data_IF_843852524394
#
_entry.id   IF_843852524394
#
_cell.length_a   1.000
_cell.length_b   1.000
_cell.length_c   1.000
_cell.angle_alpha   90.00
_cell.angle_beta   90.00
_cell.angle_gamma   90.00
#
_symmetry.space_group_name_H-M   'P 1'
#
loop_
_entity.id
_entity.type
_entity.pdbx_description
1 polymer ?
#
# COMPACT_ATOMS: atom_id res chain seq x y z
N UNK A 1 -4.55 -1.04 6.99
CA UNK A 1 -3.24 -1.77 6.30
C UNK A 1 -2.96 -1.19 5.39
N UNK A 2 -3.98 -1.05 4.37
CA UNK A 2 -3.28 -0.59 2.99
C UNK A 2 -3.44 1.08 3.22
N UNK A 3 -3.87 1.63 3.92
CA UNK A 3 -3.64 3.46 4.51
C UNK A 3 -2.03 3.66 4.88
N UNK A 4 -1.75 2.47 6.16
CA UNK A 4 -0.80 2.91 6.59
C UNK A 4 0.67 2.18 6.15
N UNK A 5 0.63 1.67 4.91
CA UNK A 5 1.52 1.72 4.10
C UNK A 5 1.80 2.88 3.34
N UNK A 6 0.49 3.96 2.81
CA UNK A 6 0.52 4.87 1.85
C UNK A 6 1.19 5.74 2.63
N UNK A 7 1.15 5.91 3.87
CA UNK A 7 1.61 7.26 5.16
C UNK A 7 3.34 7.17 5.01
N UNK A 8 3.46 5.64 5.21
CA UNK A 8 5.06 5.63 5.75
C UNK A 8 5.94 5.73 4.48
N UNK A 9 5.36 5.90 3.20
CA UNK A 9 6.11 6.22 1.98
C UNK A 9 6.50 7.92 2.06
N UNK A 10 5.95 8.25 2.27
CA UNK A 10 5.76 10.20 1.94
C UNK A 10 6.28 10.76 3.15
N UNK A 11 6.40 10.31 4.61
CA UNK A 11 7.34 11.07 5.07
C UNK A 11 8.81 10.26 5.45
N UNK A 12 9.24 9.37 5.19
CA UNK A 12 10.57 8.90 5.15
C UNK A 12 11.33 9.34 3.74
N UNK A 13 10.67 9.92 2.88
CA UNK A 13 10.95 10.89 1.75
C UNK A 13 11.63 11.97 1.65
N UNK A 14 11.31 12.96 3.24
CA UNK A 14 11.68 14.23 3.40
C UNK A 14 13.17 14.38 3.99
N UNK A 15 13.13 13.64 4.66
CA UNK A 15 14.63 14.01 5.86
C UNK A 15 16.00 13.82 5.11
N UNK A 16 16.16 12.94 4.53
CA UNK A 16 17.82 12.02 4.00
C UNK A 16 17.97 12.20 2.75
N UNK A 17 16.68 12.53 1.71
CA UNK A 17 17.18 12.87 0.62
C UNK A 17 18.33 14.22 0.24
N UNK A 18 18.37 15.20 0.84
CA UNK A 18 19.50 16.73 0.87
C UNK A 18 20.82 15.96 0.70
N UNK A 19 21.37 14.75 1.78
CA UNK A 19 23.02 14.54 2.06
C UNK A 19 22.87 12.92 1.33
N UNK A 20 21.93 12.64 0.97
CA UNK A 20 22.18 11.21 0.10
C UNK A 20 22.31 11.46 -1.38
N UNK A 21 21.66 12.43 -2.01
CA UNK A 21 21.22 12.10 -3.66
C UNK A 21 22.72 12.73 -4.27
N UNK A 22 24.04 13.03 -3.68
CA UNK A 22 24.99 13.28 -4.28
C UNK A 22 25.92 11.99 -4.45
N UNK A 23 25.52 10.69 -4.42
CA UNK A 23 26.27 9.26 -3.28
C UNK A 23 25.21 8.46 -4.25
N UNK A 24 23.95 8.48 -4.35
CA UNK A 24 22.92 7.56 -4.28
C UNK A 24 22.13 7.04 -5.02
N UNK A 25 22.45 7.36 -6.34
CA UNK A 25 21.73 7.06 -7.52
C UNK A 25 21.61 5.55 -7.51
N UNK A 26 22.26 5.03 -7.67
CA UNK A 26 22.52 3.19 -7.62
C UNK A 26 21.85 2.48 -6.29
N UNK A 27 21.66 3.23 -5.36
CA UNK A 27 21.34 2.68 -3.83
C UNK A 27 19.37 2.68 -4.12
N UNK A 28 19.46 4.00 -4.84
CA UNK A 28 17.56 4.17 -5.07
C UNK A 28 16.56 2.98 -5.77
N UNK A 29 17.99 2.69 -7.03
CA UNK A 29 17.30 1.50 -8.10
C UNK A 29 17.30 0.30 -7.34
N UNK A 30 18.73 -0.02 -6.68
CA UNK A 30 18.47 -1.49 -6.06
C UNK A 30 17.37 -1.39 -4.93
N UNK A 31 16.70 -0.86 -4.01
CA UNK A 31 16.24 -0.93 -3.21
C UNK A 31 14.68 -0.76 -3.97
N UNK A 32 14.48 0.07 -5.36
CA UNK A 32 13.32 -0.03 -5.90
C UNK A 32 13.08 -1.67 -6.31
N UNK A 33 14.18 -2.14 -7.05
CA UNK A 33 14.47 -3.77 -7.53
C UNK A 33 14.29 -4.61 -6.54
N UNK A 34 14.68 -4.50 -5.60
CA UNK A 34 14.33 -5.72 -4.12
C UNK A 34 12.18 -5.14 -3.75
N UNK A 35 12.21 -4.21 -3.91
CA UNK A 35 10.34 -3.53 -3.22
C UNK A 35 9.60 -4.59 -4.74
N UNK A 36 10.02 -4.70 -5.85
CA UNK A 36 9.75 -5.00 -6.88
C UNK A 36 9.35 -6.27 -6.56
N UNK A 37 11.01 -6.98 -6.89
CA UNK A 37 10.86 -8.03 -6.34
C UNK A 37 10.07 -9.32 -5.57
N UNK A 38 9.92 -8.08 -4.34
CA UNK A 38 9.11 -8.57 -3.16
C UNK A 38 7.62 -9.00 -3.69
N UNK A 39 7.25 -7.52 -3.96
CA UNK A 39 6.12 -8.12 -4.16
C UNK A 39 5.79 -9.09 -5.58
N UNK A 40 6.69 -9.16 -6.43
CA UNK A 40 6.16 -10.17 -7.39
C UNK A 40 6.28 -11.44 -6.59
N UNK A 41 7.62 -11.45 -5.82
CA UNK A 41 6.97 -12.84 -4.55
C UNK A 41 5.82 -12.93 -4.08
N UNK A 42 5.93 -11.78 -3.29
CA UNK A 42 4.25 -12.23 -2.94
C UNK A 42 2.92 -12.43 -3.47
N UNK A 43 2.80 -12.09 -5.05
CA UNK A 43 2.01 -12.19 -5.79
C UNK A 43 2.19 -13.76 -6.22
N UNK A 44 3.18 -14.77 -6.73
CA UNK A 44 3.14 -16.14 -7.13
C UNK A 44 2.99 -17.06 -5.71
N UNK A 45 3.43 -16.35 -4.68
CA UNK A 45 3.01 -16.79 -3.28
C UNK A 45 1.78 -16.74 -2.96
N UNK A 46 0.68 -15.95 -3.05
CA UNK A 46 -0.82 -15.86 -2.87
C UNK A 46 -1.77 -16.90 -3.68
N UNK A 47 -0.94 -16.57 -4.96
CA UNK A 47 -1.16 -17.76 -6.25
C UNK A 47 -1.39 -19.02 -5.71
N UNK A 48 0.11 -19.70 -5.73
CA UNK A 48 0.11 -20.91 -4.81
C UNK A 48 -0.78 -21.43 -3.35
N UNK A 49 -0.33 -20.31 -2.63
CA UNK A 49 -0.95 -20.94 -1.38
C UNK A 49 -2.83 -21.17 -1.02
N UNK A 50 -3.59 -19.71 -1.95
CA UNK A 50 -5.02 -20.26 -1.88
C UNK A 50 -5.57 -21.26 -3.08
N UNK A 51 -6.67 -21.79 -2.50
CA UNK A 51 -7.93 -21.98 -3.42
C UNK A 51 -8.42 -21.11 -4.20
N UNK A 52 -8.94 -21.14 -5.49
CA UNK A 52 -9.49 -20.54 -6.15
C UNK A 52 -11.18 -20.00 -5.53
N UNK A 53 -11.49 -18.56 -5.41
CA UNK A 53 -12.58 -18.36 -5.12
C UNK A 53 -13.53 -18.64 -6.06
N UNK A 54 -14.48 -18.74 -5.96
CA UNK A 54 -16.22 -18.58 -7.19
C UNK A 54 -16.64 -17.48 -7.08
N UNK A 55 -16.65 -16.87 -8.43
CA UNK A 55 -17.57 -15.39 -8.86
C UNK A 55 -18.42 -14.79 -7.84
N UNK A 56 -19.21 -15.49 -7.40
CA UNK A 56 -20.11 -15.15 -6.68
C UNK A 56 -19.77 -14.55 -5.10
N UNK A 57 -18.33 -15.20 -4.58
CA UNK A 57 -18.18 -15.16 -3.26
C UNK A 57 -17.31 -13.57 -3.58
N UNK A 58 -16.61 -13.71 -5.05
CA UNK A 58 -15.39 -12.39 -5.00
C UNK A 58 -16.25 -11.25 -5.33
N UNK A 59 -17.75 -10.88 -6.01
CA UNK A 59 -18.40 -9.92 -6.33
C UNK A 59 -18.71 -9.67 -4.64
N UNK A 60 -19.44 -10.76 -3.97
CA UNK A 60 -19.81 -10.37 -2.34
C UNK A 60 -18.91 -9.29 -1.68
N UNK A 61 -17.12 -9.97 -1.74
CA UNK A 61 -16.61 -9.76 -1.09
C UNK A 61 -15.81 -8.08 -1.19
N UNK A 62 -16.03 -7.90 -3.07
CA UNK A 62 -15.83 -6.75 -3.51
C UNK A 62 -16.92 -5.43 -2.56
N UNK A 63 -17.70 -5.93 -3.26
CA UNK A 63 -19.17 -5.30 -2.72
C UNK A 63 -19.81 -4.84 -1.25
N UNK A 64 -20.16 -5.45 -0.58
CA UNK A 64 -20.17 -5.62 0.38
C UNK A 64 -18.75 -5.13 1.47
N UNK A 65 -17.56 -6.12 1.85
CA UNK A 65 -16.40 -5.96 2.73
C UNK A 65 -15.81 -4.69 1.72
N UNK A 66 -15.43 -4.73 0.73
CA UNK A 66 -14.22 -3.57 0.18
C UNK A 66 -14.41 -2.70 0.05
N UNK A 67 -16.05 -2.17 -0.30
CA UNK A 67 -16.52 -1.44 -0.43
C UNK A 67 -16.82 -0.05 0.77
N UNK A 68 -17.64 -1.04 2.01
CA UNK A 68 -18.02 -0.54 3.29
C UNK A 68 -16.41 -0.29 3.70
N UNK A 69 -15.58 -0.96 3.55
CA UNK A 69 -14.08 -0.32 4.24
C UNK A 69 -13.63 0.73 3.78
N UNK A 70 -13.49 1.05 2.66
CA UNK A 70 -12.85 2.43 1.58
C UNK A 70 -14.38 3.32 1.89
N UNK A 71 -15.46 3.37 2.00
CA UNK A 71 -16.24 4.68 2.22
C UNK A 71 -15.69 4.89 4.09
N UNK A 72 -15.89 3.57 4.73
CA UNK A 72 -15.10 4.19 6.19
C UNK A 72 -14.57 4.90 6.60
N UNK A 73 -13.24 4.14 5.83
CA UNK A 73 -11.57 4.92 5.77
C UNK A 73 -11.46 6.17 5.85
N UNK A 74 -12.12 6.90 4.27
CA UNK A 74 -12.19 8.17 3.54
C UNK A 74 -13.53 9.11 4.93
N UNK A 75 -14.39 8.74 5.34
CA UNK A 75 -15.01 9.06 6.16
C UNK A 75 -14.50 9.64 7.19
N UNK A 76 -13.70 8.53 8.20
CA UNK A 76 -13.14 9.01 9.19
C UNK A 76 -11.79 9.86 8.59
N UNK A 77 -11.20 9.76 7.69
CA UNK A 77 -10.03 10.62 7.40
C UNK A 77 -10.19 12.32 7.58
N UNK A 78 -11.60 12.42 6.47
CA UNK A 78 -12.29 13.55 6.28
C UNK A 78 -12.92 14.38 7.80
N UNK A 79 -13.71 13.54 8.83
CA UNK A 79 -13.79 13.86 10.34
C UNK A 79 -12.54 14.17 10.60
N UNK A 80 -11.41 13.33 10.67
CA UNK A 80 -10.00 13.50 11.32
C UNK A 80 -9.81 15.05 10.86
N UNK A 81 -9.46 15.40 9.69
CA UNK A 81 -9.72 16.61 9.28
C UNK A 81 -10.25 17.93 9.33
N UNK A 82 -11.59 17.48 10.04
CA UNK A 82 -12.46 17.93 10.84
C UNK A 82 -11.93 18.70 11.77
N UNK A 83 -11.81 17.97 12.84
CA UNK A 83 -11.06 18.14 14.33
C UNK A 83 -10.20 18.72 14.27
N UNK A 84 -9.10 19.01 13.27
CA UNK A 84 -7.75 19.74 12.91
C UNK A 84 -8.37 21.24 12.88
N UNK A 85 -8.93 21.99 11.98
CA UNK A 85 -9.67 22.92 11.34
C UNK A 85 -10.72 23.67 12.89
#
# INVERSE_FOLDING_TARGET
MTLLLFTWDFINIKLNYINLYILTPFNSSIIYILKFSLALFFLIFIRAGLPRYRYDYLTKLGWIKFLLLMLAVILSFIFGLSIWN
#
